data_IF_140585522132
#
_entry.id   IF_140585522132
#
_cell.length_a   1.000
_cell.length_b   1.000
_cell.length_c   1.000
_cell.angle_alpha   90.00
_cell.angle_beta   90.00
_cell.angle_gamma   90.00
#
_symmetry.space_group_name_H-M   'P 1'
#
loop_
_entity.id
_entity.type
_entity.pdbx_description
1 polymer ?
#
# COMPACT_ATOMS: atom_id res chain seq x y z
N UNK A 1 0.81 7.82 -30.77
CA UNK A 1 1.18 6.57 -29.74
C UNK A 1 1.22 7.49 -28.18
N UNK A 2 0.13 7.32 -27.99
CA UNK A 2 -0.12 7.98 -26.50
C UNK A 2 0.61 6.57 -25.50
N UNK A 3 2.03 6.66 -25.03
CA UNK A 3 2.07 6.02 -24.05
C UNK A 3 0.79 6.51 -23.03
N UNK A 4 -0.20 5.44 -23.07
CA UNK A 4 -0.99 5.26 -21.54
C UNK A 4 0.08 5.28 -20.77
N UNK A 5 0.45 6.25 -19.82
CA UNK A 5 1.52 6.26 -18.50
C UNK A 5 0.14 5.24 -17.57
N UNK A 6 -0.17 4.16 -17.82
CA UNK A 6 -0.60 3.57 -16.69
C UNK A 6 0.10 3.18 -15.35
N UNK A 7 -0.09 4.88 -14.57
CA UNK A 7 0.39 4.47 -13.22
C UNK A 7 0.25 3.54 -12.23
N UNK A 8 0.74 2.94 -12.04
CA UNK A 8 0.85 1.36 -11.24
C UNK A 8 -0.04 1.60 -10.23
N UNK A 9 -0.91 0.92 -10.10
CA UNK A 9 -1.91 1.57 -8.66
C UNK A 9 -1.26 1.20 -7.56
N UNK A 10 -1.36 1.83 -6.80
CA UNK A 10 -1.27 2.07 -4.69
C UNK A 10 -2.00 1.58 -4.25
N UNK A 11 -1.39 0.10 -3.09
CA UNK A 11 -2.43 -0.47 -2.49
C UNK A 11 -2.20 0.43 -1.07
N UNK A 12 -3.03 1.04 -0.23
CA UNK A 12 -3.22 1.48 0.73
C UNK A 12 -3.65 0.27 1.90
N UNK A 13 -3.12 -0.63 2.88
CA UNK A 13 -3.26 -1.51 3.92
C UNK A 13 -3.54 -1.07 5.38
N UNK A 14 -4.29 -1.16 5.86
CA UNK A 14 -4.59 -0.53 7.15
C UNK A 14 -5.08 -1.16 8.42
N UNK A 15 -4.81 -2.66 7.75
CA UNK A 15 -4.70 -3.75 8.89
C UNK A 15 -4.11 -5.12 8.16
N UNK A 16 -3.87 -6.07 9.33
CA UNK A 16 -3.77 -7.76 9.19
C UNK A 16 -4.39 -7.96 7.80
N UNK A 17 -5.89 -8.29 8.14
CA UNK A 17 -7.07 -8.74 7.23
C UNK A 17 -7.03 -8.01 6.14
N UNK A 18 -7.24 -6.80 6.10
CA UNK A 18 -6.63 -6.18 4.61
C UNK A 18 -5.42 -6.25 3.85
N UNK A 19 -4.59 -7.25 4.22
CA UNK A 19 -3.16 -7.78 3.84
C UNK A 19 -3.60 -9.07 3.19
N UNK A 20 -4.08 -9.95 4.06
CA UNK A 20 -4.87 -11.23 3.39
C UNK A 20 -5.63 -10.93 2.58
N UNK A 21 -6.37 -10.17 2.54
CA UNK A 21 -7.69 -9.77 1.43
C UNK A 21 -6.78 -9.59 -0.45
N UNK A 22 -5.48 -8.46 0.48
CA UNK A 22 -5.06 -7.83 -1.17
C UNK A 22 -3.94 -9.03 -1.35
N UNK A 23 -3.30 -9.98 -0.70
CA UNK A 23 -2.40 -11.21 -1.29
C UNK A 23 -3.43 -12.21 -2.08
N UNK A 24 -4.57 -12.29 -1.41
CA UNK A 24 -6.05 -13.11 -2.47
C UNK A 24 -6.06 -12.74 -3.97
N UNK A 25 -6.03 -11.18 -4.30
CA UNK A 25 -5.57 -10.36 -5.06
C UNK A 25 -4.48 -10.84 -5.99
N UNK A 26 -4.84 -10.90 -7.63
CA UNK A 26 -3.39 -11.62 -8.26
C UNK A 26 -2.03 -10.80 -8.95
N UNK A 27 -2.48 -9.10 -8.39
CA UNK A 27 -1.98 -8.39 -9.63
C UNK A 27 -1.33 -7.73 -8.57
N UNK A 28 -0.73 -7.71 -7.26
CA UNK A 28 -0.37 -6.83 -5.58
C UNK A 28 1.57 -6.80 -6.09
N UNK A 29 1.95 -7.75 -6.88
CA UNK A 29 3.27 -7.39 -6.54
C UNK A 29 3.84 -6.80 -7.42
N UNK A 30 3.75 -6.46 -8.50
CA UNK A 30 4.22 -4.81 -9.45
C UNK A 30 3.85 -3.81 -8.63
N UNK A 31 2.44 -3.49 -7.76
CA UNK A 31 1.83 -2.59 -7.03
C UNK A 31 3.09 -2.13 -5.81
N UNK A 32 3.11 -0.52 -5.61
CA UNK A 32 3.28 0.04 -4.71
C UNK A 32 2.14 -1.05 -3.24
N UNK A 33 3.03 -0.78 -2.29
CA UNK A 33 2.02 -0.84 -1.20
C UNK A 33 2.08 -0.33 -0.01
N UNK A 34 1.49 0.51 0.62
CA UNK A 34 1.74 1.28 1.65
C UNK A 34 1.27 0.42 2.79
N UNK A 35 1.53 0.48 3.92
CA UNK A 35 1.13 -0.19 5.00
C UNK A 35 1.17 0.64 6.19
N UNK A 36 -0.22 0.29 6.84
CA UNK A 36 -0.74 1.28 8.35
C UNK A 36 0.91 0.08 9.12
N UNK A 37 1.24 1.21 10.64
CA UNK A 37 2.57 0.59 11.01
C UNK A 37 2.13 -0.74 11.80
N UNK A 38 0.91 -1.12 11.88
CA UNK A 38 0.36 -2.23 13.04
C UNK A 38 -0.15 -3.57 11.94
N UNK A 39 -0.63 -3.28 10.62
CA UNK A 39 -0.94 -4.34 9.53
C UNK A 39 -0.03 -5.73 9.64
N UNK A 40 1.29 -5.23 9.67
CA UNK A 40 2.14 -6.51 9.53
C UNK A 40 2.98 -6.81 10.97
N UNK A 41 2.86 -7.46 11.29
CA UNK A 41 4.33 -7.57 12.50
C UNK A 41 5.61 -7.06 11.81
N UNK A 42 6.70 -6.76 12.67
CA UNK A 42 7.92 -6.27 11.80
C UNK A 42 8.37 -7.68 11.17
N UNK A 43 8.73 -9.16 11.65
CA UNK A 43 9.01 -10.17 11.00
C UNK A 43 8.45 -10.27 9.47
N UNK A 44 7.13 -10.09 9.97
CA UNK A 44 6.49 -10.06 8.26
C UNK A 44 6.51 -9.27 7.23
N UNK A 45 6.98 -8.23 7.65
CA UNK A 45 7.30 -6.92 6.50
C UNK A 45 8.64 -7.38 5.80
N UNK A 46 9.61 -7.45 6.93
CA UNK A 46 10.80 -8.05 6.30
C UNK A 46 10.60 -9.30 5.28
N UNK A 47 10.00 -10.14 5.96
CA UNK A 47 9.80 -11.34 5.31
C UNK A 47 9.19 -11.13 3.89
N UNK A 48 8.63 -10.27 3.25
CA UNK A 48 7.73 -9.80 2.46
C UNK A 48 8.36 -8.80 1.36
N UNK A 49 9.23 -8.01 2.52
CA UNK A 49 10.23 -7.14 1.43
C UNK A 49 11.15 -7.89 0.71
N UNK A 50 11.79 -8.99 1.24
CA UNK A 50 12.99 -10.02 0.90
C UNK A 50 12.32 -10.58 -0.23
N UNK A 51 10.77 -11.04 0.23
CA UNK A 51 10.48 -11.72 -1.49
C UNK A 51 10.08 -10.91 -3.07
N UNK A 52 10.82 -9.40 -2.39
CA UNK A 52 10.67 -8.54 -3.30
C UNK A 52 9.47 -7.78 -3.67
N UNK A 53 8.68 -7.53 -2.72
CA UNK A 53 7.51 -6.91 -2.77
C UNK A 53 7.87 -5.47 -2.44
N UNK A 54 7.11 -4.27 -3.23
CA UNK A 54 7.50 -2.85 -3.47
C UNK A 54 6.42 -2.29 -2.18
N UNK A 55 6.84 -2.25 -0.63
CA UNK A 55 6.49 -2.40 0.21
C UNK A 55 7.22 -0.97 1.19
N UNK A 56 6.20 0.16 1.63
CA UNK A 56 6.24 1.28 2.72
C UNK A 56 5.81 1.01 3.87
N UNK A 57 6.68 1.19 5.13
CA UNK A 57 5.56 1.00 5.93
C UNK A 57 5.26 2.57 6.82
N UNK A 58 4.14 2.89 7.54
CA UNK A 58 3.83 3.99 7.45
C UNK A 58 4.18 3.90 9.43
N UNK A 59 5.14 5.13 9.96
CA UNK A 59 5.27 5.68 11.51
C UNK A 59 4.30 5.28 12.00
N UNK A 60 2.68 5.01 11.78
CA UNK A 60 1.75 5.55 12.43
C UNK A 60 0.43 4.31 11.82
N UNK A 61 -0.43 4.36 12.68
CA UNK A 61 -1.97 3.57 12.40
C UNK A 61 -2.63 4.64 10.92
N UNK A 62 -3.38 3.90 10.59
CA UNK A 62 -3.59 4.81 9.51
C UNK A 62 -5.57 4.39 10.06
N UNK A 63 -5.98 5.70 10.82
CA UNK A 63 -7.17 5.42 11.70
C UNK A 63 -8.14 6.75 10.31
N UNK A 64 -9.46 6.41 10.97
CA UNK A 64 -10.66 7.00 10.58
C UNK A 64 -9.85 8.58 10.03
N UNK A 65 -9.26 9.29 11.57
CA UNK A 65 -8.89 10.74 11.52
C UNK A 65 -7.78 10.68 10.43
N UNK A 66 -6.69 10.28 10.32
CA UNK A 66 -5.51 10.67 9.54
C UNK A 66 -5.64 9.65 8.10
N UNK A 67 -6.92 9.45 7.48
CA UNK A 67 -6.99 8.64 6.27
C UNK A 67 -6.66 9.64 4.98
N UNK A 68 -7.44 11.18 5.14
CA UNK A 68 -7.45 11.73 4.57
C UNK A 68 -6.19 12.19 4.38
N UNK A 69 -5.06 12.54 5.32
CA UNK A 69 -3.87 13.28 5.64
C UNK A 69 -3.01 12.13 5.03
N UNK A 70 -3.39 10.60 4.79
CA UNK A 70 -2.55 9.50 4.47
C UNK A 70 -2.72 9.59 3.19
N UNK A 71 -3.63 9.81 2.34
CA UNK A 71 -4.11 9.86 1.16
C UNK A 71 -3.14 11.13 0.46
N UNK A 72 -3.43 11.83 1.10
CA UNK A 72 -2.77 13.15 0.75
C UNK A 72 -0.99 13.14 0.47
N UNK A 73 -0.55 12.32 1.67
CA UNK A 73 0.86 12.22 1.74
C UNK A 73 1.10 10.86 0.29
N UNK A 74 0.09 10.05 0.44
CA UNK A 74 0.53 9.03 -1.00
C UNK A 74 0.90 10.00 -2.45
N UNK A 75 -0.45 10.81 -2.54
CA UNK A 75 -0.29 11.65 -3.50
C UNK A 75 0.55 12.40 -3.53
N UNK A 76 1.39 13.20 -2.93
CA UNK A 76 2.19 13.55 -2.93
C UNK A 76 3.38 13.09 -3.91
N UNK A 77 3.74 11.84 -3.01
CA UNK A 77 4.68 10.99 -3.74
C UNK A 77 4.78 10.31 -5.15
N UNK A 78 3.11 10.04 -5.78
CA UNK A 78 2.15 9.54 -6.51
C UNK A 78 1.14 10.26 -7.46
N UNK A 79 0.85 11.45 -8.09
CA UNK A 79 0.66 12.11 -8.05
C UNK A 79 -0.68 11.99 -8.65
N UNK A 80 -0.38 11.06 -9.65
CA UNK A 80 -1.74 10.21 -10.50
C UNK A 80 -1.99 9.06 -10.18
N UNK A 81 -0.96 8.23 -9.28
CA UNK A 81 -2.06 7.10 -8.81
C UNK A 81 -3.08 6.99 -8.33
N UNK A 82 -3.75 5.99 -8.63
CA UNK A 82 -5.02 5.18 -8.20
C UNK A 82 -4.78 4.94 -6.69
N UNK A 83 -5.36 5.60 -5.78
CA UNK A 83 -5.08 4.42 -4.24
C UNK A 83 -6.27 3.63 -4.17
N UNK A 84 -6.12 2.41 -3.85
CA UNK A 84 -6.63 1.20 -3.36
C UNK A 84 -7.37 1.00 -1.69
N UNK A 85 -7.37 0.79 -1.39
CA UNK A 85 -7.21 0.59 0.21
C UNK A 85 -8.50 -0.82 0.81
N UNK A 86 -7.57 -1.73 1.60
CA UNK A 86 -7.64 -2.54 1.91
C UNK A 86 -8.06 -2.34 3.68
N UNK A 87 -9.51 -2.88 4.12
CA UNK A 87 -9.25 -2.88 5.63
C UNK A 87 -9.02 -3.62 6.58
#
# INVERSE_FOLDING_TARGET
MIDEMNEVPIYLVTSEEGWYDLMTAHDCREAAIWLSKTALSDGEFERYKEKGFNMTRLAYDVTTARFAETIEEIKLHHPLAQVWVHF
#
